data_IF_779128767722
#
_entry.id   IF_779128767722
#
_cell.length_a   1.000
_cell.length_b   1.000
_cell.length_c   1.000
_cell.angle_alpha   90.00
_cell.angle_beta   90.00
_cell.angle_gamma   90.00
#
_symmetry.space_group_name_H-M   'P 1'
#
loop_
_entity.id
_entity.type
_entity.pdbx_description
1 polymer ?
#
# COMPACT_ATOMS: atom_id res chain seq x y z
N UNK A 1 22.44 -2.47 6.77
CA UNK A 1 23.11 -1.93 5.42
C UNK A 1 23.31 -2.72 4.22
N UNK A 2 22.94 -1.96 3.35
CA UNK A 2 23.00 -2.69 1.81
C UNK A 2 24.58 -3.39 1.44
N UNK A 3 24.62 -3.52 0.33
CA UNK A 3 25.73 -4.61 -0.09
C UNK A 3 26.35 -2.91 -0.80
N UNK A 4 27.29 -2.56 -0.69
CA UNK A 4 27.81 -1.25 -1.34
C UNK A 4 28.71 -1.78 -2.46
N UNK A 5 28.90 -3.03 -3.27
CA UNK A 5 29.08 -3.48 -4.27
C UNK A 5 28.43 -3.48 -5.52
N UNK A 6 26.66 -3.70 -5.20
CA UNK A 6 26.08 -3.69 -5.93
C UNK A 6 26.41 -2.42 -6.95
N UNK A 7 25.61 -2.26 -8.40
CA UNK A 7 25.96 -1.69 -9.39
C UNK A 7 24.48 -1.59 -9.52
N UNK A 8 23.88 -0.11 -9.36
CA UNK A 8 22.24 0.48 -9.42
C UNK A 8 22.14 0.75 -10.68
N UNK A 9 21.17 0.44 -10.88
CA UNK A 9 20.54 0.95 -12.57
C UNK A 9 19.36 1.18 -12.20
N UNK A 10 18.79 2.40 -13.38
CA UNK A 10 17.13 3.07 -13.17
C UNK A 10 16.56 3.59 -14.51
N UNK A 11 15.65 2.52 -14.61
CA UNK A 11 14.59 2.93 -15.57
C UNK A 11 13.95 3.97 -15.42
N UNK A 12 13.42 4.87 -16.90
CA UNK A 12 12.57 6.17 -16.69
C UNK A 12 10.77 5.76 -17.31
N UNK A 13 10.40 6.26 -16.44
CA UNK A 13 8.80 6.05 -16.97
C UNK A 13 8.18 7.57 -16.46
N UNK A 14 6.95 7.72 -17.32
CA UNK A 14 6.59 9.37 -17.23
C UNK A 14 6.10 9.74 -15.69
N UNK A 15 5.71 8.76 -15.12
CA UNK A 15 5.46 8.64 -13.91
C UNK A 15 6.67 8.42 -12.70
N UNK A 16 7.19 7.14 -13.41
CA UNK A 16 8.42 6.18 -11.88
C UNK A 16 9.60 6.20 -12.62
N UNK A 17 10.33 6.36 -11.29
CA UNK A 17 11.48 6.01 -11.74
C UNK A 17 11.85 4.60 -10.79
N UNK A 18 12.56 3.32 -11.85
CA UNK A 18 12.52 2.37 -10.93
C UNK A 18 13.64 2.18 -11.17
N UNK A 19 14.59 1.64 -9.62
CA UNK A 19 15.83 1.75 -9.14
C UNK A 19 16.02 0.15 -8.91
N UNK A 20 17.14 -0.42 -9.43
CA UNK A 20 17.46 -1.81 -9.38
C UNK A 20 18.87 -2.02 -9.71
N UNK A 21 19.38 -2.91 -8.24
CA UNK A 21 20.47 -3.83 -9.03
C UNK A 21 20.48 -4.85 -9.92
N UNK A 22 22.04 -5.15 -10.53
CA UNK A 22 22.12 -6.27 -11.54
C UNK A 22 21.98 -7.45 -10.93
N UNK A 23 21.34 -8.23 -12.02
CA UNK A 23 20.06 -9.45 -11.94
C UNK A 23 18.63 -8.93 -11.68
N UNK A 24 17.97 -8.01 -11.25
CA UNK A 24 16.73 -7.48 -11.20
C UNK A 24 15.93 -7.09 -12.22
N UNK A 25 16.55 -6.97 -13.43
CA UNK A 25 16.22 -6.65 -15.37
C UNK A 25 14.78 -6.74 -14.89
N UNK A 26 14.64 -7.74 -15.38
CA UNK A 26 13.20 -8.36 -15.46
C UNK A 26 12.21 -8.15 -14.72
N UNK A 27 12.29 -8.10 -13.57
CA UNK A 27 11.42 -7.29 -12.87
C UNK A 27 11.09 -6.17 -12.96
N UNK A 28 12.50 -5.43 -12.71
CA UNK A 28 12.37 -3.98 -12.96
C UNK A 28 11.40 -3.48 -14.02
N UNK A 29 11.75 -3.96 -15.19
CA UNK A 29 11.05 -3.50 -16.56
C UNK A 29 9.75 -3.95 -16.03
N UNK A 30 9.31 -5.28 -15.50
CA UNK A 30 7.55 -5.48 -15.25
C UNK A 30 7.14 -4.84 -14.31
N UNK A 31 7.64 -4.14 -12.96
CA UNK A 31 7.22 -3.26 -12.43
C UNK A 31 6.96 -2.16 -12.74
N UNK A 32 8.09 -1.40 -14.10
CA UNK A 32 7.82 0.07 -14.38
C UNK A 32 6.85 -0.39 -15.49
N UNK A 33 6.45 -1.14 -16.30
CA UNK A 33 5.24 -1.19 -17.00
C UNK A 33 4.36 -1.66 -16.04
N UNK A 34 3.93 -2.11 -15.27
CA UNK A 34 2.64 -2.34 -14.52
C UNK A 34 2.78 -1.30 -13.68
N UNK A 35 3.35 -0.38 -13.19
CA UNK A 35 3.22 0.54 -12.37
C UNK A 35 2.21 1.55 -12.89
N UNK A 36 2.85 2.20 -14.67
CA UNK A 36 2.28 2.57 -15.57
C UNK A 36 0.86 2.36 -15.53
N UNK A 37 0.63 1.11 -15.85
CA UNK A 37 -0.79 0.36 -16.25
C UNK A 37 -1.70 0.97 -15.10
N UNK A 38 -1.55 0.27 -13.84
CA UNK A 38 -2.30 0.23 -12.60
C UNK A 38 -2.44 2.24 -11.74
N UNK A 39 -1.55 3.15 -12.16
CA UNK A 39 -1.74 4.28 -11.42
C UNK A 39 -2.87 5.22 -11.87
N UNK A 40 -3.59 5.09 -13.42
CA UNK A 40 -4.14 5.74 -13.62
C UNK A 40 -6.01 5.35 -13.04
N UNK A 41 -5.92 4.07 -12.51
CA UNK A 41 -7.00 3.55 -11.91
C UNK A 41 -6.71 4.03 -10.17
N UNK A 42 -6.17 3.85 -9.44
CA UNK A 42 -5.79 4.50 -8.56
C UNK A 42 -5.66 5.66 -8.09
N UNK A 43 -5.34 6.73 -9.24
CA UNK A 43 -4.91 8.47 -8.80
C UNK A 43 -6.38 8.08 -9.10
N UNK A 44 -7.40 7.78 -9.84
CA UNK A 44 -9.22 7.75 -9.86
C UNK A 44 -9.74 7.48 -8.55
N UNK A 45 -9.13 6.50 -8.30
CA UNK A 45 -9.60 5.93 -6.65
C UNK A 45 -9.25 7.42 -5.51
N UNK A 46 -8.53 7.48 -5.52
CA UNK A 46 -7.91 8.56 -4.32
C UNK A 46 -7.93 9.98 -5.02
N UNK A 47 -8.66 10.10 -5.68
CA UNK A 47 -9.00 11.54 -6.57
C UNK A 47 -7.62 12.88 -6.60
N UNK A 48 -6.26 11.97 -6.41
CA UNK A 48 -5.00 12.71 -6.28
C UNK A 48 -3.87 12.24 -7.42
N UNK A 49 -3.26 13.52 -8.02
CA UNK A 49 -2.40 13.11 -8.85
C UNK A 49 -1.10 13.46 -8.73
N UNK A 50 0.33 13.25 -7.96
CA UNK A 50 1.13 13.33 -7.27
C UNK A 50 2.10 13.81 -8.20
N UNK A 51 2.43 15.25 -8.27
CA UNK A 51 2.92 16.53 -8.18
C UNK A 51 4.22 16.47 -8.96
N UNK A 52 5.24 15.36 -9.07
CA UNK A 52 6.65 14.74 -8.53
C UNK A 52 6.31 13.18 -9.00
N UNK A 53 7.20 12.70 -9.79
CA UNK A 53 7.94 11.08 -10.03
C UNK A 53 7.51 10.02 -8.55
N UNK A 54 7.54 9.47 -8.65
CA UNK A 54 7.47 8.41 -7.70
C UNK A 54 9.07 7.36 -7.74
N UNK A 55 9.75 7.54 -6.81
CA UNK A 55 10.75 6.69 -7.36
C UNK A 55 9.94 4.94 -6.56
N UNK A 56 10.61 4.32 -7.19
CA UNK A 56 10.43 2.56 -6.91
C UNK A 56 11.60 2.13 -6.70
N UNK A 57 12.44 1.14 -5.35
CA UNK A 57 13.59 0.71 -5.71
C UNK A 57 13.27 -1.15 -5.37
N UNK A 58 13.67 -1.54 -6.21
CA UNK A 58 13.21 -3.24 -6.20
C UNK A 58 14.71 -3.60 -6.01
N UNK A 59 14.41 -4.53 -4.42
CA UNK A 59 15.54 -5.44 -4.19
C UNK A 59 15.55 -6.78 -3.79
N UNK A 60 16.41 -7.78 -3.66
CA UNK A 60 16.33 -9.43 -3.26
C UNK A 60 17.21 -9.37 -2.16
N UNK A 61 17.49 -8.46 -0.97
CA UNK A 61 18.59 -8.81 -0.24
C UNK A 61 18.12 -9.16 1.38
N UNK A 62 16.46 -9.88 1.13
CA UNK A 62 15.98 -10.57 2.01
C UNK A 62 15.12 -11.28 1.51
N UNK A 63 14.65 -12.38 2.27
CA UNK A 63 13.81 -13.59 2.16
C UNK A 63 12.17 -12.66 2.94
N UNK A 64 12.22 -11.87 3.07
CA UNK A 64 11.08 -11.55 3.80
C UNK A 64 10.43 -10.83 2.57
N UNK A 65 8.76 -11.16 2.70
CA UNK A 65 8.49 -10.75 1.40
C UNK A 65 7.05 -9.47 2.07
N UNK A 66 7.71 -8.28 2.28
CA UNK A 66 7.43 -6.79 2.34
C UNK A 66 7.80 -5.74 1.17
N UNK A 67 7.28 -4.74 1.64
CA UNK A 67 7.27 -3.39 0.89
C UNK A 67 7.35 -2.48 1.96
N UNK A 68 7.42 -1.25 1.51
CA UNK A 68 7.50 0.13 1.98
C UNK A 68 7.20 1.23 1.51
N UNK A 69 6.18 2.12 1.99
CA UNK A 69 6.59 3.67 1.25
C UNK A 69 6.58 4.84 2.15
N UNK A 70 6.85 5.37 1.78
CA UNK A 70 7.76 6.73 2.22
C UNK A 70 7.55 8.33 1.49
N UNK A 71 7.02 9.35 2.24
CA UNK A 71 6.96 10.56 1.30
C UNK A 71 8.44 11.07 1.38
N UNK A 72 9.09 11.13 2.20
CA UNK A 72 10.26 11.62 2.72
C UNK A 72 11.31 11.23 2.96
N UNK A 73 12.68 12.12 1.84
CA UNK A 73 12.86 13.04 1.21
C UNK A 73 12.03 13.46 -0.22
N UNK A 74 11.42 12.24 -0.97
CA UNK A 74 10.81 12.10 -1.50
C UNK A 74 10.20 10.94 -2.20
N UNK A 75 9.02 10.76 -2.49
CA UNK A 75 7.76 9.77 -2.69
C UNK A 75 8.64 8.33 -3.08
N UNK A 76 8.54 7.18 -2.16
CA UNK A 76 10.07 5.98 -2.60
C UNK A 76 8.85 5.15 -1.91
N UNK A 77 8.39 3.97 -3.06
CA UNK A 77 7.64 2.64 -2.70
C UNK A 77 9.17 1.48 -2.59
N UNK A 78 9.34 1.23 -1.65
CA UNK A 78 10.40 -0.13 -1.89
C UNK A 78 9.70 -1.58 -1.67
N UNK A 79 10.19 -2.03 -2.52
CA UNK A 79 9.59 -3.54 -2.91
C UNK A 79 11.03 -4.49 -2.60
N UNK A 80 9.95 -5.69 -2.41
CA UNK A 80 11.33 -7.12 -2.02
C UNK A 80 10.58 -7.93 -3.27
N UNK A 81 10.97 -8.61 -3.87
CA UNK A 81 10.84 -9.32 -4.78
C UNK A 81 10.90 -11.05 -4.60
N UNK A 82 11.07 -11.35 -3.03
CA UNK A 82 10.55 -12.34 -2.85
C UNK A 82 8.98 -11.95 -2.86
N UNK A 83 8.43 -13.45 -2.92
CA UNK A 83 7.26 -13.56 -2.99
C UNK A 83 6.69 -14.11 -1.84
N UNK A 84 5.76 -13.53 -1.04
CA UNK A 84 5.32 -14.87 0.55
C UNK A 84 4.65 -15.94 0.35
N UNK A 85 4.72 -16.89 1.30
CA UNK A 85 4.62 -18.24 1.16
C UNK A 85 3.22 -18.54 1.43
N UNK A 86 2.81 -19.94 1.17
CA UNK A 86 1.01 -19.85 0.87
C UNK A 86 0.27 -19.93 2.47
N UNK A 87 1.49 -20.11 3.35
CA UNK A 87 0.68 -19.89 4.53
C UNK A 87 0.43 -18.58 5.21
N UNK A 88 0.80 -17.33 4.90
CA UNK A 88 0.95 -16.18 5.30
C UNK A 88 -0.55 -15.15 4.76
N UNK A 89 -0.20 -14.36 5.53
CA UNK A 89 -1.94 -13.37 5.10
C UNK A 89 -1.64 -12.66 3.84
N UNK A 90 -0.61 -12.93 3.48
CA UNK A 90 -0.27 -12.50 2.17
C UNK A 90 -0.40 -13.58 1.20
N UNK A 91 -0.66 -14.52 1.06
CA UNK A 91 -0.35 -15.51 0.29
C UNK A 91 -1.33 -16.05 -1.00
N UNK A 92 -2.63 -15.18 -0.44
CA UNK A 92 -3.66 -15.07 -2.05
C UNK A 92 -3.44 -14.07 -2.84
N UNK A 93 -2.50 -14.24 -3.88
CA UNK A 93 -1.85 -13.11 -4.85
C UNK A 93 -2.26 -14.13 -6.07
N UNK A 94 -1.99 -13.50 -7.35
CA UNK A 94 -1.65 -14.02 -8.89
C UNK A 94 -0.31 -13.78 -9.39
N UNK A 95 -0.12 -11.99 -8.70
CA UNK A 95 1.03 -11.64 -8.89
C UNK A 95 1.77 -10.64 -7.76
N UNK A 96 2.56 -11.30 -7.15
CA UNK A 96 3.74 -10.63 -5.94
C UNK A 96 3.58 -9.15 -6.18
N UNK A 97 4.52 -8.60 -7.20
CA UNK A 97 5.07 -6.95 -7.40
C UNK A 97 3.89 -6.33 -7.79
N UNK A 98 2.64 -6.47 -8.17
CA UNK A 98 1.39 -6.33 -9.16
C UNK A 98 0.70 -6.12 -7.87
N UNK A 99 0.52 -6.66 -6.55
CA UNK A 99 -0.41 -6.40 -5.46
C UNK A 99 0.38 -5.25 -4.23
N UNK A 100 2.16 -5.90 -4.24
CA UNK A 100 2.90 -4.88 -3.26
C UNK A 100 2.71 -3.97 -3.76
N UNK A 101 2.94 -3.45 -5.64
CA UNK A 101 3.15 -2.14 -6.02
C UNK A 101 1.22 -1.58 -5.72
N UNK A 102 0.47 -2.09 -6.09
CA UNK A 102 -1.07 -1.36 -5.59
C UNK A 102 -0.67 -1.07 -4.29
N UNK A 103 -0.38 -1.73 -3.27
CA UNK A 103 -0.49 -1.10 -2.05
C UNK A 103 0.13 -0.23 -1.19
N UNK A 104 1.47 -0.30 -1.55
CA UNK A 104 2.56 0.58 -1.57
C UNK A 104 2.21 2.03 -2.19
N UNK A 105 1.55 1.81 -3.18
CA UNK A 105 1.57 2.93 -4.18
C UNK A 105 0.33 3.59 -3.26
N UNK A 106 -0.64 3.27 -3.25
CA UNK A 106 -1.74 3.77 -2.46
C UNK A 106 -1.19 4.75 -1.79
N UNK A 107 -0.83 4.16 -0.10
CA UNK A 107 0.01 5.18 0.39
C UNK A 107 0.78 5.82 0.19
N UNK A 108 1.12 6.27 -1.19
CA UNK A 108 2.18 7.54 -1.71
C UNK A 108 0.58 8.72 -2.29
N UNK A 109 -0.38 8.50 -2.91
CA UNK A 109 -1.64 8.86 -3.12
C UNK A 109 -2.21 9.66 -2.55
N UNK A 110 -2.58 8.29 -1.09
CA UNK A 110 -3.54 9.14 -0.32
C UNK A 110 -2.39 9.99 0.94
N UNK A 111 -1.43 9.33 1.34
CA UNK A 111 -0.57 10.46 2.32
C UNK A 111 -0.08 11.94 1.67
N UNK A 112 0.40 11.75 0.28
CA UNK A 112 0.39 13.04 -0.34
C UNK A 112 -0.20 13.75 -0.89
N UNK A 113 -1.28 13.77 -0.94
CA UNK A 113 -2.75 14.66 -0.76
C UNK A 113 -3.17 15.46 -0.01
N UNK A 114 -2.36 16.62 -0.46
CA UNK A 114 -2.78 17.42 0.52
C UNK A 114 -2.97 18.71 -0.11
N UNK A 115 -3.86 19.67 0.91
CA UNK A 115 -4.63 20.34 0.23
C UNK A 115 -4.73 21.47 0.94
N UNK A 116 -5.06 23.09 0.83
CA UNK A 116 -5.31 24.10 1.87
C UNK A 116 -3.88 24.92 1.99
N UNK A 117 -3.90 25.10 3.62
CA UNK A 117 -2.49 25.61 4.12
C UNK A 117 -1.43 24.64 4.31
N UNK A 118 -1.73 23.52 4.53
CA UNK A 118 -0.51 22.84 3.92
C UNK A 118 0.33 22.35 2.52
N UNK A 119 -0.64 22.71 2.08
CA UNK A 119 -0.23 22.20 0.66
C UNK A 119 0.78 23.94 0.29
N UNK A 120 0.55 25.01 0.71
CA UNK A 120 1.04 26.10 0.51
C UNK A 120 2.78 26.34 1.60
N UNK A 121 2.49 25.36 2.42
CA UNK A 121 3.85 25.28 3.20
C UNK A 121 4.72 24.23 2.82
N UNK A 122 3.87 23.27 2.06
CA UNK A 122 4.95 22.09 1.71
C UNK A 122 5.72 22.80 0.05
N UNK A 123 4.31 23.80 -0.66
CA UNK A 123 5.17 24.60 -1.58
C UNK A 123 6.34 25.58 -1.14
N UNK A 124 6.55 26.18 0.15
CA UNK A 124 7.69 26.69 0.39
C UNK A 124 8.79 26.17 0.79
N UNK A 125 8.59 25.20 1.71
CA UNK A 125 9.69 24.31 2.82
C UNK A 125 9.65 22.99 1.97
N UNK A 126 9.14 22.60 0.94
CA UNK A 126 9.29 20.65 0.63
C UNK A 126 8.05 20.34 1.54
N UNK A 127 8.15 18.97 1.09
CA UNK A 127 7.47 18.09 1.69
C UNK A 127 7.77 17.93 3.18
N UNK A 128 6.83 18.96 4.02
CA UNK A 128 7.18 19.18 5.48
C UNK A 128 5.60 18.80 5.98
N UNK A 129 4.72 19.13 5.41
CA UNK A 129 2.98 18.50 6.38
C UNK A 129 2.46 17.48 5.21
N UNK A 130 2.37 16.74 6.13
CA UNK A 130 1.21 15.35 5.58
C UNK A 130 0.60 15.06 6.64
N UNK A 131 -0.83 15.89 6.67
CA UNK A 131 -1.65 15.28 7.29
C UNK A 131 -2.66 13.96 7.37
N UNK A 132 -2.54 13.34 6.11
CA UNK A 132 -3.16 12.39 5.75
C UNK A 132 -2.19 11.08 6.77
N UNK A 133 -0.70 11.12 7.05
CA UNK A 133 0.42 10.37 7.81
C UNK A 133 -0.61 10.09 9.31
N UNK A 134 -1.46 10.81 10.17
CA UNK A 134 -1.77 10.39 11.28
C UNK A 134 -3.30 9.98 11.04
N UNK A 135 -3.89 9.88 9.95
CA UNK A 135 -4.94 9.48 10.76
C UNK A 135 -4.76 7.98 11.01
N UNK A 136 -6.00 7.32 11.54
CA UNK A 136 -6.06 6.03 12.15
C UNK A 136 -5.51 5.10 11.20
N UNK A 137 -4.69 3.84 11.81
CA UNK A 137 -4.27 2.81 11.00
C UNK A 137 -5.15 2.07 10.28
N UNK A 138 -6.31 2.30 10.29
CA UNK A 138 -7.40 1.30 9.71
C UNK A 138 -8.17 1.89 8.42
N UNK A 139 -7.86 2.98 8.32
CA UNK A 139 -8.12 4.59 7.49
C UNK A 139 -6.99 4.13 6.08
N UNK A 140 -5.38 4.57 6.67
CA UNK A 140 -4.33 4.12 6.00
C UNK A 140 -4.33 2.99 5.29
N UNK A 141 -3.87 1.76 6.00
CA UNK A 141 -3.90 0.36 5.48
C UNK A 141 -5.17 -0.48 4.90
N UNK A 142 -6.49 0.22 5.94
CA UNK A 142 -7.68 -0.38 4.98
C UNK A 142 -8.06 0.01 3.63
N UNK A 143 -7.59 0.78 3.64
CA UNK A 143 -7.63 1.49 1.91
C UNK A 143 -6.75 0.86 0.94
N UNK A 144 -5.72 0.36 1.24
CA UNK A 144 -4.57 -0.12 0.63
C UNK A 144 -5.09 -1.36 0.37
N UNK A 145 -5.41 -2.29 1.22
CA UNK A 145 -6.06 -3.78 1.07
C UNK A 145 -7.43 -3.46 0.52
N UNK A 146 -8.11 -2.76 0.65
CA UNK A 146 -9.02 -2.12 -0.39
C UNK A 146 -8.83 -2.48 -1.88
N UNK A 147 -7.79 -1.56 -2.54
CA UNK A 147 -7.26 -1.38 -3.58
C UNK A 147 -6.85 -2.67 -4.23
N UNK A 148 -5.69 -3.41 -3.43
CA UNK A 148 -4.72 -4.68 -3.62
C UNK A 148 -5.98 -5.34 -4.03
N UNK A 149 -6.82 -5.45 -3.33
CA UNK A 149 -8.13 -6.67 -3.83
C UNK A 149 -8.86 -6.26 -4.99
N UNK A 150 -9.38 -5.24 -5.22
CA UNK A 150 -9.94 -4.55 -6.31
C UNK A 150 -9.54 -4.59 -7.37
N UNK A 151 -8.25 -4.30 -7.24
CA UNK A 151 -7.28 -4.11 -8.70
C UNK A 151 -6.18 -5.21 -9.24
N UNK A 152 -6.47 -6.51 -8.13
CA UNK A 152 -5.70 -7.31 -8.18
C UNK A 152 -6.47 -8.85 -8.16
N UNK A 153 -6.26 -10.22 -8.38
CA UNK A 153 -7.16 -11.13 -8.68
C UNK A 153 -7.33 -11.95 -7.20
N UNK A 154 -6.41 -11.31 -6.58
CA UNK A 154 -6.12 -12.41 -5.21
C UNK A 154 -5.96 -10.33 -4.51
N UNK A 155 -5.66 -11.11 -3.35
CA UNK A 155 -5.45 -9.62 -2.34
C UNK A 155 -6.09 -10.04 -1.23
N UNK A 156 -5.90 -9.52 0.61
CA UNK A 156 -6.46 -9.73 1.83
C UNK A 156 -7.87 -10.05 2.09
N UNK A 157 -8.62 -9.21 0.82
CA UNK A 157 -9.85 -9.10 1.05
C UNK A 157 -10.89 -10.53 0.58
N UNK A 158 -9.87 -11.14 0.06
CA UNK A 158 -10.10 -12.72 -0.88
C UNK A 158 -9.33 -13.82 -0.62
N UNK A 159 -9.09 -13.37 0.61
CA UNK A 159 -8.21 -14.25 1.95
C UNK A 159 -9.09 -15.23 2.45
N UNK A 160 -9.35 -16.71 2.28
CA UNK A 160 -9.99 -17.21 3.14
C UNK A 160 -9.30 -17.68 4.49
N UNK A 161 -8.09 -17.04 4.63
CA UNK A 161 -7.76 -17.09 6.22
C UNK A 161 -8.13 -15.69 7.15
N UNK A 162 -8.16 -14.46 5.95
CA UNK A 162 -8.57 -13.58 6.77
C UNK A 162 -10.28 -13.47 7.16
N UNK A 163 -10.83 -13.90 6.11
CA UNK A 163 -12.60 -14.65 6.02
C UNK A 163 -12.82 -15.89 7.67
N UNK A 164 -11.80 -16.25 7.73
CA UNK A 164 -11.36 -17.02 9.21
C UNK A 164 -11.61 -16.13 10.22
N UNK A 165 -10.73 -15.16 10.19
CA UNK A 165 -10.51 -14.61 11.54
C UNK A 165 -11.39 -13.63 11.66
N UNK A 166 -12.05 -13.43 10.62
CA UNK A 166 -13.60 -12.40 10.96
C UNK A 166 -14.75 -13.06 11.43
N UNK A 167 -14.61 -14.49 10.94
CA UNK A 167 -15.94 -15.37 11.11
C UNK A 167 -15.44 -16.02 12.66
N UNK A 168 -14.05 -16.22 13.21
CA UNK A 168 -14.11 -16.34 14.37
C UNK A 168 -14.30 -15.48 15.29
N UNK A 169 -14.07 -14.03 15.03
CA UNK A 169 -14.43 -13.05 16.19
C UNK A 169 -15.93 -12.78 16.15
N UNK A 170 -16.54 -12.97 15.07
CA UNK A 170 -17.95 -13.00 15.13
C UNK A 170 -18.78 -13.96 15.88
N UNK A 171 -18.31 -15.38 15.85
CA UNK A 171 -18.86 -16.68 16.37
C UNK A 171 -18.57 -16.17 17.61
N UNK A 172 -16.95 -15.74 18.49
CA UNK A 172 -16.95 -15.93 19.65
C UNK A 172 -17.16 -14.60 20.47
N UNK A 173 -18.04 -13.61 19.32
CA UNK A 173 -18.60 -12.26 20.16
C UNK A 173 -17.49 -11.19 20.79
N UNK A 174 -16.28 -11.09 19.71
CA UNK A 174 -15.34 -10.29 20.29
C UNK A 174 -15.17 -9.42 18.91
N UNK A 175 -15.99 -8.90 18.23
CA UNK A 175 -15.67 -8.19 17.28
C UNK A 175 -15.17 -6.72 17.72
N UNK A 176 -14.00 -6.35 17.62
CA UNK A 176 -13.63 -5.26 17.76
C UNK A 176 -14.07 -3.66 17.10
N UNK A 177 -14.33 -2.49 17.95
CA UNK A 177 -14.50 -1.32 17.32
C UNK A 177 -14.00 -0.81 16.42
N UNK A 178 -14.30 -0.39 15.86
CA UNK A 178 -13.20 0.66 14.55
C UNK A 178 -12.48 1.14 15.17
N UNK A 179 -12.52 2.24 16.19
CA UNK A 179 -12.10 3.07 17.24
C UNK A 179 -11.07 2.04 17.75
N UNK A 180 -10.94 0.82 18.18
CA UNK A 180 -10.02 0.06 18.90
C UNK A 180 -8.87 -0.74 18.03
N UNK A 181 -9.24 -0.73 16.54
CA UNK A 181 -8.19 -1.82 16.06
C UNK A 181 -6.72 -0.98 15.44
N UNK A 182 -7.06 -0.15 15.66
CA UNK A 182 -5.80 0.65 15.15
C UNK A 182 -4.64 0.91 16.34
N UNK A 183 -4.91 1.14 17.80
CA UNK A 183 -4.20 0.99 18.65
C UNK A 183 -3.84 -0.50 19.66
N UNK A 184 -4.42 -1.47 19.24
CA UNK A 184 -3.95 -2.92 20.20
C UNK A 184 -3.08 -3.69 18.93
N UNK A 185 -1.81 -3.56 18.86
CA UNK A 185 -1.59 -4.67 18.23
C UNK A 185 -1.27 -6.06 18.94
N UNK A 186 -1.37 -6.43 20.05
CA UNK A 186 -1.71 -7.09 20.86
C UNK A 186 -2.50 -8.26 20.97
N UNK A 187 -4.25 -7.37 20.54
CA UNK A 187 -4.54 -8.26 20.24
C UNK A 187 -5.26 -8.90 19.32
N UNK A 188 -5.51 -10.17 19.37
CA UNK A 188 -5.84 -11.42 18.37
C UNK A 188 -6.51 -10.51 17.45
N UNK A 189 -5.96 -11.26 15.80
CA UNK A 189 -5.22 -11.74 15.35
C UNK A 189 -4.13 -11.26 15.04
N UNK A 190 -3.83 -10.07 15.96
CA UNK A 190 -1.97 -9.31 16.80
C UNK A 190 -1.37 -8.79 15.42
N UNK A 191 -1.16 -7.32 15.08
CA UNK A 191 -0.70 -6.91 14.74
C UNK A 191 -1.05 -6.40 12.82
N UNK A 192 -2.25 -7.65 12.33
CA UNK A 192 -3.01 -7.44 11.39
C UNK A 192 -4.39 -6.53 11.38
N UNK A 193 -5.17 -6.38 12.53
CA UNK A 193 -6.21 -6.18 12.52
C UNK A 193 -6.84 -4.41 11.98
N UNK A 194 -5.56 -3.92 11.89
CA UNK A 194 -6.29 -2.94 10.75
C UNK A 194 -6.34 -2.96 9.55
N UNK A 195 -5.15 -3.85 8.77
CA UNK A 195 -5.44 -4.70 7.77
C UNK A 195 -6.94 -5.36 7.26
N UNK A 196 -7.22 -6.45 8.49
CA UNK A 196 -8.42 -7.44 8.25
C UNK A 196 -9.89 -6.24 8.56
N UNK A 197 -9.76 -5.59 9.78
CA UNK A 197 -11.00 -4.85 10.23
C UNK A 197 -11.21 -3.91 8.77
N UNK A 198 -10.02 -2.91 8.81
CA UNK A 198 -9.74 -2.14 7.73
C UNK A 198 -10.15 -2.03 6.65
N UNK A 199 -9.55 -3.25 5.75
CA UNK A 199 -10.01 -3.00 4.32
C UNK A 199 -11.67 -3.66 4.52
N UNK A 200 -12.11 -4.81 5.41
CA UNK A 200 -13.76 -5.02 5.20
C UNK A 200 -14.56 -4.04 5.69
N UNK A 201 -14.43 -3.27 6.34
CA UNK A 201 -14.82 -1.78 6.80
C UNK A 201 -14.56 -0.80 5.61
N UNK A 202 -13.62 -0.54 4.64
CA UNK A 202 -13.32 0.34 3.35
C UNK A 202 -14.43 0.08 2.53
N UNK A 203 -14.11 -1.54 2.11
CA UNK A 203 -15.18 -2.34 1.11
C UNK A 203 -16.79 -1.85 1.33
N UNK A 204 -16.88 -2.12 3.07
CA UNK A 204 -18.17 -2.01 3.45
C UNK A 204 -18.66 -0.36 2.80
N UNK A 205 -17.75 0.68 3.45
CA UNK A 205 -18.61 1.83 2.94
C UNK A 205 -18.49 2.05 1.44
N UNK A 206 -17.51 1.74 0.64
CA UNK A 206 -17.40 1.89 -0.29
C UNK A 206 -18.89 1.13 -1.28
N UNK A 207 -19.29 -0.05 -0.48
CA UNK A 207 -20.28 -0.78 -1.57
C UNK A 207 -21.73 0.13 -0.45
N UNK A 208 -21.55 0.88 0.38
CA UNK A 208 -22.94 1.49 0.80
C UNK A 208 -23.21 2.90 0.71
N UNK A 209 -22.16 3.93 0.52
CA UNK A 209 -21.91 4.48 0.02
C UNK A 209 -21.91 5.30 -1.17
N UNK A 210 -20.69 4.19 -2.03
CA UNK A 210 -20.26 4.80 -2.85
C UNK A 210 -18.74 4.85 -2.98
N UNK A 211 -18.54 4.63 -4.64
CA UNK A 211 -16.48 4.18 -4.57
C UNK A 211 -15.43 5.45 -4.09
N UNK A 212 -16.51 6.77 -4.67
CA UNK A 212 -15.37 7.78 -4.55
C UNK A 212 -15.85 8.42 -2.80
N UNK A 213 -16.46 7.65 -1.75
CA UNK A 213 -16.24 7.85 -0.40
C UNK A 213 -15.13 7.59 0.24
N UNK A 214 -14.09 6.83 0.46
CA UNK A 214 -12.82 6.86 0.87
C UNK A 214 -12.06 8.31 0.02
N UNK A 215 -12.25 8.84 -1.12
CA UNK A 215 -11.54 9.89 -1.57
C UNK A 215 -11.98 11.62 -1.23
N UNK A 216 -13.24 11.07 -0.37
CA UNK A 216 -13.80 12.11 0.04
C UNK A 216 -13.20 12.45 1.74
N UNK A 217 -12.46 11.34 2.17
CA UNK A 217 -12.11 11.57 3.99
C UNK A 217 -11.06 11.86 4.48
#
# INVERSE_FOLDING_TARGET
>A
AGDPYLEWYTIETPRFRVHFHGGLERHAQRVATLAEAITEDLERETGWTPRHVTHVMITDDTDDANGSASLRPHALVRMYVTAPDDMGALGDYDEWLSLLFTHEHTHILHVDNTTGLPALVNALLGRTYTPNQIQHKWIIEGWAVYLESKYGSGGRLRSSLYDMYLRADVLEGRIAGIDQVSNDPRRWPGGTLWYLYGGNFVEWLSDTYGEDTMANV
#
